data_IF_861279265375
#
_entry.id   IF_861279265375
#
_cell.length_a   1.000
_cell.length_b   1.000
_cell.length_c   1.000
_cell.angle_alpha   90.00
_cell.angle_beta   90.00
_cell.angle_gamma   90.00
#
_symmetry.space_group_name_H-M   'P 1'
#
loop_
_entity.id
_entity.type
_entity.pdbx_description
1 polymer ?
#
# COMPACT_ATOMS: atom_id res chain seq x y z
N UNK A 1 -13.89 25.62 19.07
CA UNK A 1 -14.50 25.15 18.18
C UNK A 1 -14.02 23.81 18.10
N UNK A 2 -14.76 22.56 18.49
CA UNK A 2 -14.47 21.48 18.28
C UNK A 2 -14.36 20.79 16.84
N UNK A 3 -13.51 21.09 15.67
CA UNK A 3 -13.55 20.51 14.59
C UNK A 3 -13.83 18.90 14.92
N UNK A 4 -14.78 18.51 14.64
CA UNK A 4 -14.95 17.20 14.10
C UNK A 4 -14.61 16.77 13.33
N UNK A 5 -13.49 16.14 13.39
CA UNK A 5 -13.15 15.44 11.84
C UNK A 5 -14.01 14.48 11.81
N UNK A 6 -14.60 14.35 10.57
CA UNK A 6 -15.50 13.45 10.47
C UNK A 6 -14.97 12.19 10.05
N UNK A 7 -14.78 11.37 10.82
CA UNK A 7 -14.31 9.57 10.39
C UNK A 7 -15.37 9.49 9.20
N UNK A 8 -14.44 9.11 8.15
CA UNK A 8 -15.03 8.65 7.12
C UNK A 8 -14.92 9.15 5.62
N UNK A 9 -13.46 10.20 5.92
CA UNK A 9 -13.22 10.73 4.33
C UNK A 9 -12.91 9.65 3.88
N UNK A 10 -13.31 8.36 2.89
CA UNK A 10 -13.46 7.91 1.78
C UNK A 10 -12.58 8.36 0.87
N UNK A 11 -10.93 8.21 0.95
CA UNK A 11 -10.77 8.22 -0.71
C UNK A 11 -11.17 7.59 -1.82
N UNK A 12 -11.25 7.77 -2.55
CA UNK A 12 -11.07 7.20 -4.00
C UNK A 12 -10.06 6.83 -4.85
N UNK A 13 -10.07 5.82 -5.25
CA UNK A 13 -8.73 5.67 -6.15
C UNK A 13 -8.77 4.22 -6.68
N UNK A 14 -7.46 4.14 -7.51
CA UNK A 14 -7.32 2.58 -8.15
C UNK A 14 -6.28 2.22 -7.26
N UNK A 15 -6.62 0.62 -7.19
CA UNK A 15 -5.04 0.07 -6.71
C UNK A 15 -4.55 -0.76 -6.95
N UNK A 16 -3.93 -1.35 -8.06
CA UNK A 16 -3.63 -2.57 -8.72
C UNK A 16 -2.23 -3.38 -8.08
N UNK A 17 -2.20 -4.53 -8.23
CA UNK A 17 -1.58 -5.33 -7.21
C UNK A 17 -1.56 -6.52 -8.15
N UNK A 18 -0.19 -7.28 -8.14
CA UNK A 18 0.09 -8.64 -8.16
C UNK A 18 0.92 -9.01 -7.40
N UNK A 19 0.42 -9.94 -6.63
CA UNK A 19 1.02 -10.91 -5.91
C UNK A 19 1.66 -11.75 -6.53
N UNK A 20 3.30 -12.04 -5.73
CA UNK A 20 4.05 -12.97 -6.56
C UNK A 20 4.46 -14.29 -5.16
N UNK A 21 4.78 -14.96 -4.97
CA UNK A 21 5.13 -15.86 -4.25
C UNK A 21 5.84 -17.31 -4.97
N UNK A 22 6.95 -17.39 -4.74
CA UNK A 22 7.68 -18.75 -5.34
C UNK A 22 6.88 -20.05 -5.38
N UNK A 23 6.29 -20.22 -4.44
CA UNK A 23 5.61 -21.58 -4.31
C UNK A 23 4.32 -21.53 -4.26
N UNK A 24 3.68 -20.02 -4.62
CA UNK A 24 2.11 -20.38 -4.66
C UNK A 24 1.58 -19.46 -5.77
N UNK A 25 2.57 -19.48 -6.88
CA UNK A 25 2.39 -18.20 -8.43
C UNK A 25 2.16 -16.91 -7.64
N UNK A 26 1.54 -16.16 -8.97
CA UNK A 26 1.03 -14.88 -9.22
C UNK A 26 -0.40 -14.70 -9.42
N UNK A 27 -0.85 -13.63 -8.42
CA UNK A 27 -2.32 -13.23 -8.68
C UNK A 27 -2.88 -11.85 -8.87
N UNK A 28 -3.17 -11.58 -9.94
CA UNK A 28 -3.63 -9.99 -9.51
C UNK A 28 -4.72 -10.09 -8.97
N UNK A 29 -4.79 -8.54 -8.38
CA UNK A 29 -5.97 -7.79 -7.52
C UNK A 29 -5.81 -6.59 -8.21
N UNK A 30 -7.39 -6.25 -8.79
CA UNK A 30 -7.44 -4.52 -9.14
C UNK A 30 -8.54 -4.18 -8.16
N UNK A 31 -8.52 -3.25 -7.68
CA UNK A 31 -9.03 -2.58 -6.14
C UNK A 31 -9.82 -1.10 -6.87
N UNK A 32 -10.95 -1.04 -6.53
CA UNK A 32 -11.63 0.46 -7.56
C UNK A 32 -12.48 1.18 -6.65
N UNK A 33 -12.24 2.32 -6.10
CA UNK A 33 -13.06 2.92 -4.97
C UNK A 33 -12.94 1.79 -3.92
N UNK A 34 -12.04 1.25 -3.34
CA UNK A 34 -11.82 0.81 -2.54
C UNK A 34 -10.36 1.08 -1.63
N UNK A 35 -10.26 0.58 -0.33
CA UNK A 35 -8.95 0.14 0.29
C UNK A 35 -8.13 1.31 -0.41
N UNK A 36 -8.39 2.30 -0.53
CA UNK A 36 -7.26 3.62 -0.25
C UNK A 36 -7.39 4.40 0.87
N UNK A 37 -7.26 5.19 1.76
CA UNK A 37 -7.96 6.08 2.74
C UNK A 37 -6.52 7.02 3.11
N UNK A 38 -6.73 8.17 3.60
CA UNK A 38 -6.09 9.22 4.49
C UNK A 38 -6.59 9.67 5.90
N UNK A 39 -5.59 9.95 6.86
CA UNK A 39 -5.81 10.37 7.85
C UNK A 39 -5.47 11.78 7.68
N UNK A 40 -4.99 12.20 9.06
CA UNK A 40 -4.04 13.48 8.86
C UNK A 40 -3.18 13.75 8.40
N UNK A 41 -2.38 12.45 7.94
CA UNK A 41 -0.47 12.69 8.23
C UNK A 41 -0.23 11.75 7.44
N UNK A 42 -0.93 10.75 6.74
CA UNK A 42 -0.69 9.75 5.69
C UNK A 42 -1.93 9.48 4.84
N UNK A 43 -1.33 8.87 4.11
CA UNK A 43 -2.15 7.90 3.12
C UNK A 43 -1.75 6.78 3.36
N UNK A 44 -2.91 5.70 3.01
CA UNK A 44 -2.82 4.18 3.19
C UNK A 44 -2.92 3.30 1.84
N UNK A 45 -2.18 2.60 1.74
CA UNK A 45 -2.75 1.50 0.73
C UNK A 45 -3.01 0.13 1.36
N UNK A 46 -3.81 0.15 1.36
CA UNK A 46 -4.20 -1.50 2.44
C UNK A 46 -5.46 -2.54 1.86
N UNK A 47 -5.08 -3.32 0.98
CA UNK A 47 -6.04 -4.41 0.56
C UNK A 47 -6.81 -5.05 1.58
N UNK A 48 -5.99 -5.19 2.51
CA UNK A 48 -6.42 -6.13 3.54
C UNK A 48 -5.88 -7.22 3.08
N UNK A 49 -6.20 -8.54 4.24
CA UNK A 49 -6.09 -9.45 4.13
C UNK A 49 -7.18 -10.63 2.52
N UNK A 50 -5.86 -11.42 1.63
CA UNK A 50 -6.78 -12.00 0.57
C UNK A 50 -5.89 -13.31 1.18
N UNK A 51 -6.94 -14.13 0.46
CA UNK A 51 -6.92 -15.91 0.04
C UNK A 51 -6.70 -16.26 -1.17
N UNK A 52 -5.48 -16.67 -1.59
CA UNK A 52 -5.33 -17.07 -2.83
C UNK A 52 -4.96 -18.90 -2.74
N UNK A 53 -5.89 -19.75 -3.04
CA UNK A 53 -5.54 -21.13 -2.70
C UNK A 53 -5.96 -21.22 -1.21
N UNK A 54 -5.01 -21.63 -1.00
CA UNK A 54 -5.10 -22.00 0.99
C UNK A 54 -4.41 -21.17 1.49
N UNK A 55 -3.67 -20.30 1.03
CA UNK A 55 -2.84 -19.11 1.45
C UNK A 55 -3.42 -17.46 1.21
N UNK A 56 -2.79 -16.96 2.79
CA UNK A 56 -3.14 -15.86 3.19
C UNK A 56 -2.24 -14.76 2.98
N UNK A 57 -2.65 -14.36 2.17
CA UNK A 57 -1.31 -12.91 1.48
C UNK A 57 -1.95 -11.26 2.06
N UNK A 58 -1.00 -10.58 3.14
CA UNK A 58 -1.51 -9.46 3.37
C UNK A 58 -0.39 -8.34 2.82
N UNK A 59 -0.92 -6.83 2.48
CA UNK A 59 -0.40 -6.07 1.83
C UNK A 59 -0.68 -5.00 2.73
N UNK A 60 -0.09 -3.86 3.56
CA UNK A 60 0.03 -3.04 3.91
C UNK A 60 1.13 -2.00 3.71
N UNK A 61 0.45 -0.27 3.27
CA UNK A 61 1.49 0.34 2.79
C UNK A 61 1.17 2.08 3.29
N UNK A 62 1.51 2.72 3.94
CA UNK A 62 1.15 3.77 4.54
C UNK A 62 2.80 5.25 4.27
N UNK A 63 2.16 6.27 3.67
CA UNK A 63 3.09 7.13 3.60
C UNK A 63 2.85 8.97 4.00
N UNK A 64 3.96 9.53 4.21
CA UNK A 64 3.65 10.85 4.67
C UNK A 64 2.94 11.71 3.52
N UNK A 65 1.92 12.45 4.00
CA UNK A 65 1.46 13.57 2.52
C UNK A 65 2.04 14.66 2.16
N UNK A 66 3.19 15.19 2.96
CA UNK A 66 4.46 15.82 2.28
C UNK A 66 4.94 15.78 1.10
N UNK A 67 5.57 14.14 1.21
CA UNK A 67 6.15 13.67 0.05
C UNK A 67 6.48 14.01 -0.94
N UNK A 68 7.20 14.36 -1.52
CA UNK A 68 7.78 14.88 -3.14
C UNK A 68 7.91 14.01 -3.96
N UNK A 69 7.46 13.92 -4.90
CA UNK A 69 7.73 12.96 -6.47
C UNK A 69 9.44 12.85 -6.32
N UNK A 70 9.23 11.29 -5.76
CA UNK A 70 10.60 11.46 -5.96
C UNK A 70 10.25 9.20 -5.70
N UNK A 71 11.84 8.36 -6.29
CA UNK A 71 11.80 7.18 -6.47
C UNK A 71 12.44 7.14 -4.91
N UNK A 72 11.49 6.49 -3.90
CA UNK A 72 11.90 6.24 -2.48
C UNK A 72 12.24 4.54 -2.16
N UNK A 73 13.58 4.67 -1.79
CA UNK A 73 14.31 2.73 -1.35
C UNK A 73 13.73 2.78 0.54
N UNK A 74 12.76 1.47 0.13
CA UNK A 74 13.14 0.62 1.59
C UNK A 74 13.56 0.06 1.71
N UNK A 75 14.26 -0.10 3.02
CA UNK A 75 15.01 -0.93 3.39
C UNK A 75 14.69 -1.65 4.74
N UNK A 76 13.31 -2.52 4.85
CA UNK A 76 12.65 -2.97 5.97
C UNK A 76 12.99 -2.53 7.49
N UNK A 77 12.60 -1.42 7.25
CA UNK A 77 12.58 -0.40 8.65
C UNK A 77 11.76 0.55 8.73
N UNK A 78 10.77 0.59 10.01
CA UNK A 78 10.02 1.69 10.37
C UNK A 78 10.29 3.54 10.75
N UNK A 79 12.15 3.31 9.88
CA UNK A 79 12.48 4.78 10.30
C UNK A 79 11.96 5.71 8.99
N UNK A 80 11.42 5.19 7.77
CA UNK A 80 11.13 5.97 6.90
C UNK A 80 10.20 6.66 6.91
N UNK A 81 10.03 8.00 5.92
CA UNK A 81 8.64 8.57 5.53
C UNK A 81 7.61 8.13 4.65
N UNK A 82 7.99 6.16 4.30
CA UNK A 82 7.31 5.30 4.10
C UNK A 82 7.40 4.34 4.67
N UNK A 83 6.29 3.26 5.04
CA UNK A 83 5.89 2.39 5.68
C UNK A 83 5.15 0.93 4.61
N UNK A 84 6.05 -0.11 4.60
CA UNK A 84 5.33 -1.01 3.68
C UNK A 84 5.50 -2.37 4.64
N UNK A 85 4.48 -3.01 4.56
CA UNK A 85 4.52 -4.31 5.51
C UNK A 85 4.04 -5.61 4.16
N UNK A 86 4.08 -6.80 4.26
CA UNK A 86 4.12 -8.28 3.55
C UNK A 86 3.82 -9.11 4.70
N UNK A 87 2.59 -9.63 4.75
CA UNK A 87 2.94 -11.03 5.21
C UNK A 87 1.99 -12.29 4.06
N UNK A 88 2.69 -13.21 4.66
CA UNK A 88 1.90 -14.59 4.49
C UNK A 88 1.69 -15.54 5.40
N UNK A 89 0.41 -16.19 5.72
CA UNK A 89 -0.40 -16.74 6.43
C UNK A 89 -0.28 -16.70 8.11
N UNK A 90 -0.24 -15.38 8.35
CA UNK A 90 -0.20 -14.61 9.13
C UNK A 90 1.06 -14.74 10.24
N UNK A 91 1.93 -15.19 9.22
CA UNK A 91 3.64 -16.18 9.86
C UNK A 91 4.01 -14.80 11.05
N UNK A 92 4.67 -15.22 12.15
CA UNK A 92 4.96 -14.17 13.15
C UNK A 92 6.28 -13.83 12.77
N UNK A 93 7.03 -12.53 12.29
CA UNK A 93 8.24 -12.30 12.40
C UNK A 93 8.29 -10.88 11.73
N UNK A 94 9.69 -10.55 11.44
CA UNK A 94 9.55 -9.28 11.25
C UNK A 94 8.66 -9.04 9.62
N UNK A 95 7.79 -8.33 9.66
CA UNK A 95 6.58 -7.88 9.04
C UNK A 95 7.22 -6.61 7.91
N UNK A 96 8.10 -6.10 8.13
CA UNK A 96 8.44 -5.16 7.16
C UNK A 96 9.28 -5.50 5.99
N UNK A 97 8.71 -4.59 4.72
CA UNK A 97 8.53 -4.90 3.61
C UNK A 97 10.04 -4.03 2.80
N UNK A 98 10.78 -4.70 2.23
CA UNK A 98 12.45 -3.63 1.75
C UNK A 98 11.30 -3.81 0.39
N UNK A 99 12.31 -2.68 -1.12
CA UNK A 99 11.76 -2.67 -2.11
C UNK A 99 11.80 -0.91 -2.50
N UNK A 100 11.10 -0.95 -3.35
CA UNK A 100 11.36 0.94 -4.13
C UNK A 100 9.55 1.10 -4.43
N UNK A 101 9.45 2.50 -4.13
CA UNK A 101 7.98 2.84 -3.95
C UNK A 101 8.56 5.01 -4.74
N UNK A 102 7.53 4.45 -5.47
CA UNK A 102 7.51 6.16 -6.52
C UNK A 102 6.88 6.91 -7.13
N UNK A 103 6.29 8.04 -6.44
CA UNK A 103 5.93 8.60 -6.55
C UNK A 103 5.78 9.85 -8.23
N UNK A 104 4.83 9.41 -8.51
CA UNK A 104 5.05 10.35 -9.69
C UNK A 104 3.90 11.72 -9.61
N UNK A 105 2.90 11.46 -9.13
CA UNK A 105 2.18 12.83 -8.15
C UNK A 105 1.95 12.77 -6.97
N UNK A 106 2.39 13.87 -6.53
CA UNK A 106 2.36 14.14 -5.41
C UNK A 106 0.77 14.87 -4.70
N UNK A 107 0.57 15.90 -3.05
CA UNK A 107 -0.41 16.54 -3.03
C UNK A 107 -2.09 15.51 -2.77
N UNK A 108 -2.99 15.99 -2.43
CA UNK A 108 -4.07 15.70 -2.06
C UNK A 108 -4.56 14.05 -3.28
N UNK A 109 -3.99 13.94 -4.02
CA UNK A 109 -3.92 12.75 -5.07
C UNK A 109 -2.80 12.19 -5.46
N UNK A 110 -1.96 11.67 -4.80
CA UNK A 110 -1.04 10.78 -5.22
C UNK A 110 -1.67 9.53 -6.01
N UNK A 111 -0.10 9.19 -6.85
CA UNK A 111 -0.38 8.63 -8.30
C UNK A 111 1.20 7.97 -7.41
N UNK A 112 1.13 6.56 -8.03
CA UNK A 112 2.57 5.90 -8.10
C UNK A 112 2.01 4.67 -8.23
N UNK A 113 4.13 4.04 -7.74
CA UNK A 113 4.31 2.63 -8.39
C UNK A 113 5.03 1.94 -6.97
N UNK A 114 4.92 0.99 -6.98
CA UNK A 114 5.76 -0.29 -5.91
C UNK A 114 6.07 -1.17 -6.22
N UNK A 115 7.46 -1.49 -5.68
CA UNK A 115 7.84 -2.55 -5.61
C UNK A 115 8.50 -3.57 -4.48
N UNK A 116 7.32 -4.04 -3.88
CA UNK A 116 8.04 -4.83 -2.09
C UNK A 116 8.30 -6.03 -2.46
N UNK A 117 9.50 -6.15 -1.44
CA UNK A 117 10.04 -7.82 -1.18
C UNK A 117 9.64 -7.85 0.73
N UNK A 118 9.46 -9.30 1.05
CA UNK A 118 8.61 -9.60 2.18
C UNK A 118 9.75 -10.95 2.23
N UNK A 119 9.95 -11.67 3.48
CA UNK A 119 10.05 -12.60 3.38
C UNK A 119 10.05 -14.13 2.68
N UNK A 120 10.55 -15.04 2.56
CA UNK A 120 10.05 -16.63 1.68
C UNK A 120 10.14 -15.85 -0.05
N UNK A 121 11.08 -14.72 -0.20
CA UNK A 121 10.90 -14.82 -1.87
C UNK A 121 9.27 -13.77 -2.20
N UNK A 122 8.49 -13.58 -1.22
CA UNK A 122 7.29 -13.13 -1.32
C UNK A 122 7.59 -11.64 -1.70
N UNK A 123 6.72 -11.05 -3.12
CA UNK A 123 6.62 -10.22 -3.95
C UNK A 123 5.48 -9.47 -3.94
N UNK A 124 5.42 -8.17 -4.06
CA UNK A 124 4.01 -7.20 -4.25
C UNK A 124 4.21 -6.12 -5.17
N UNK A 125 4.44 -6.44 -6.44
CA UNK A 125 4.43 -5.31 -7.63
C UNK A 125 2.80 -4.61 -7.53
N UNK A 126 2.97 -3.51 -7.79
CA UNK A 126 1.76 -2.42 -8.43
C UNK A 126 1.71 -1.15 -8.13
N UNK A 127 0.69 -0.86 -8.69
CA UNK A 127 -0.16 0.89 -9.07
C UNK A 127 -0.55 1.45 -8.41
N UNK A 128 -0.77 2.75 -8.14
CA UNK A 128 -1.78 3.38 -6.96
C UNK A 128 -2.32 4.71 -7.64
N UNK A 129 -3.62 5.64 -7.70
CA UNK A 129 -3.96 6.96 -8.24
C UNK A 129 -5.40 6.85 -7.33
N UNK A 130 -4.79 7.96 -6.11
CA UNK A 130 -6.24 8.61 -5.35
C UNK A 130 -6.56 9.40 -6.28
N UNK A 131 -8.27 9.70 -6.51
CA UNK A 131 -8.79 10.88 -7.54
C UNK A 131 -10.03 11.19 -6.49
N UNK A 132 -10.48 12.54 -6.63
CA UNK A 132 -11.69 12.84 -6.41
C UNK A 132 -13.01 12.44 -6.79
N UNK A 133 -13.72 12.40 -5.79
CA UNK A 133 -14.90 11.65 -5.97
C UNK A 133 -15.89 13.10 -6.75
N UNK A 134 -16.16 12.58 -8.04
CA UNK A 134 -17.21 13.85 -8.89
C UNK A 134 -18.09 13.64 -8.14
N UNK A 135 -18.52 14.79 -6.90
CA UNK A 135 -19.86 14.88 -6.49
C UNK A 135 -20.81 15.91 -7.62
#
# INVERSE_FOLDING_TARGET
MKNEFEADKRFFGVLNITYKHPEYGSHLLNLKDERLYADEDFFYLGPGYRTFGNHKFYMGVKFKKDLVVHKYKLEGNDHGPIWAQLEVDSEAGDKHASGTFELTRSGHRPKGDFNLFGKGGFEVEGDFEFYENRS
#
